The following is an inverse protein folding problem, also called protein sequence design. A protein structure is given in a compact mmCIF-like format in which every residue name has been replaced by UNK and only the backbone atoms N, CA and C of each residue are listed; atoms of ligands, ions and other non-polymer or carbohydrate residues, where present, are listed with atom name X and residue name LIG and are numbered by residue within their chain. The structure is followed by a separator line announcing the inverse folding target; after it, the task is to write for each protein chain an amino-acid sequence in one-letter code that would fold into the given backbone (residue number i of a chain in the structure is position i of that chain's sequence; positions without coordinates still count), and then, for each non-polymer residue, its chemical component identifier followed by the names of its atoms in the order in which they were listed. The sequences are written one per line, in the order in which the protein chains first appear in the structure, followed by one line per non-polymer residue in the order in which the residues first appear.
data_IF_979021636270
#
_entry.id   IF_979021636270
#
_cell.length_a   1.000
_cell.length_b   1.000
_cell.length_c   1.000
_cell.angle_alpha   90.00
_cell.angle_beta   90.00
_cell.angle_gamma   90.00
#
_symmetry.space_group_name_H-M   'P 1'
#
loop_
_entity.id
_entity.type
_entity.pdbx_description
1 polymer ?
#
# COMPACT_ATOMS: atom_id res chain seq x y z
N UNK A 1 27.38 10.11 -6.64
CA UNK A 1 26.45 8.66 -6.61
C UNK A 1 24.95 9.51 -6.92
N UNK A 2 24.57 8.65 -8.69
CA UNK A 2 23.11 9.23 -8.29
C UNK A 2 22.28 8.80 -7.34
N UNK A 3 21.60 10.16 -6.52
CA UNK A 3 20.24 9.46 -5.99
C UNK A 3 18.91 8.80 -6.75
N UNK A 4 19.09 7.74 -6.42
CA UNK A 4 18.09 6.92 -6.97
C UNK A 4 16.85 7.23 -6.62
N UNK A 5 16.36 9.06 -6.97
CA UNK A 5 15.15 9.43 -6.07
C UNK A 5 14.35 8.22 -5.90
N UNK A 6 13.84 8.00 -4.89
CA UNK A 6 13.24 7.30 -4.62
C UNK A 6 12.09 6.68 -5.27
N UNK A 7 12.06 5.14 -5.52
CA UNK A 7 11.03 5.46 -7.06
C UNK A 7 9.84 4.58 -6.04
N UNK A 8 8.53 5.23 -6.46
CA UNK A 8 7.23 4.66 -5.72
C UNK A 8 7.13 3.49 -6.67
N UNK A 9 6.85 2.32 -5.71
CA UNK A 9 6.32 0.84 -6.15
C UNK A 9 5.52 0.46 -7.02
N UNK A 10 4.07 1.64 -6.32
CA UNK A 10 3.20 1.73 -7.02
C UNK A 10 2.93 2.48 -8.75
N UNK A 11 3.29 3.91 -8.63
CA UNK A 11 3.38 4.29 -9.36
C UNK A 11 4.29 4.73 -10.29
N UNK A 12 5.95 3.71 -10.32
CA UNK A 12 6.73 3.98 -10.56
C UNK A 12 7.81 5.30 -10.76
N UNK A 13 7.08 6.61 -9.91
CA UNK A 13 7.24 7.80 -10.06
C UNK A 13 8.29 7.93 -9.09
N UNK A 14 9.55 8.77 -9.30
CA UNK A 14 10.33 9.66 -7.91
C UNK A 14 9.44 9.92 -6.90
N UNK A 15 10.25 10.46 -5.73
CA UNK A 15 9.68 10.80 -4.53
C UNK A 15 9.16 10.28 -3.63
N UNK A 16 9.37 9.05 -3.38
CA UNK A 16 8.85 8.32 -2.65
C UNK A 16 8.64 8.44 -1.21
N UNK A 17 8.32 8.74 -0.19
CA UNK A 17 8.52 9.44 0.78
C UNK A 17 8.41 8.47 2.16
N UNK A 18 7.95 7.37 2.27
CA UNK A 18 7.62 6.46 2.82
C UNK A 18 8.15 4.68 2.88
N UNK A 19 8.34 3.94 3.58
CA UNK A 19 8.18 3.06 3.65
C UNK A 19 7.16 2.19 3.58
N UNK A 20 6.09 0.94 2.85
CA UNK A 20 4.89 0.68 3.23
C UNK A 20 4.71 -0.01 4.12
N UNK A 21 3.24 -0.07 4.81
CA UNK A 21 2.49 -0.26 5.97
C UNK A 21 2.91 -1.94 5.70
N UNK A 22 3.35 -2.98 7.10
CA UNK A 22 3.32 -4.34 6.80
C UNK A 22 2.11 -4.80 6.89
N UNK A 23 0.86 -4.29 7.55
CA UNK A 23 -0.70 -4.90 7.77
C UNK A 23 -1.37 -4.33 6.43
N UNK A 24 -1.78 -5.39 5.55
CA UNK A 24 -2.40 -5.25 4.18
C UNK A 24 -3.71 -5.46 4.31
N UNK A 25 -5.25 -5.03 3.56
CA UNK A 25 -6.10 -5.81 3.33
C UNK A 25 -6.32 -7.11 2.97
N UNK A 26 -7.11 -8.03 2.88
CA UNK A 26 -7.04 -9.02 2.00
C UNK A 26 -7.55 -8.63 0.67
N UNK A 27 -6.12 -8.90 -0.88
CA UNK A 27 -6.62 -8.49 -1.94
C UNK A 27 -5.95 -7.16 -2.13
N UNK A 28 -5.33 -6.55 -0.82
CA UNK A 28 -4.12 -5.58 -0.96
C UNK A 28 -3.00 -5.79 -2.05
N UNK A 29 -2.62 -5.17 -3.08
CA UNK A 29 -1.62 -5.30 -3.74
C UNK A 29 -0.09 -4.72 -2.91
N UNK A 30 0.83 -5.75 -3.45
CA UNK A 30 2.25 -5.33 -2.95
C UNK A 30 2.79 -4.18 -4.33
N UNK A 31 3.05 -2.73 -3.46
CA UNK A 31 4.19 -2.25 -4.23
C UNK A 31 4.91 -2.81 -4.81
N UNK A 32 5.82 -4.18 -4.24
CA UNK A 32 6.80 -5.05 -4.41
C UNK A 32 8.47 -3.99 -4.61
N UNK A 33 8.16 -2.71 -3.83
CA UNK A 33 9.55 -1.90 -3.68
C UNK A 33 10.05 -1.99 -2.25
N UNK A 34 11.01 -1.39 -1.64
CA UNK A 34 10.67 -0.64 -0.42
C UNK A 34 10.19 0.43 -0.25
N UNK A 35 9.79 1.63 -1.01
CA UNK A 35 9.60 3.03 -1.04
C UNK A 35 7.95 3.20 -1.73
N UNK A 36 6.92 3.56 -1.28
CA UNK A 36 5.92 4.55 -2.39
C UNK A 36 5.65 5.78 -1.71
N UNK A 37 5.08 6.12 -2.58
CA UNK A 37 4.32 7.56 -1.86
C UNK A 37 3.22 7.20 -0.96
N UNK A 38 3.03 7.95 0.32
CA UNK A 38 1.48 7.71 0.76
C UNK A 38 0.43 7.82 0.33
N UNK A 39 0.39 8.64 -0.78
CA UNK A 39 -0.66 8.66 -1.64
C UNK A 39 -0.84 7.34 -2.43
N UNK A 40 -0.26 6.75 -3.04
CA UNK A 40 -0.36 5.62 -3.61
C UNK A 40 -0.75 4.78 -2.53
N UNK A 41 -0.27 4.26 -1.39
CA UNK A 41 -0.46 3.26 -0.56
C UNK A 41 -1.84 3.70 -0.18
N UNK A 42 -2.35 4.68 0.41
CA UNK A 42 -3.79 5.31 0.67
C UNK A 42 -4.77 4.66 -0.06
N UNK A 43 -4.38 4.84 -1.42
CA UNK A 43 -5.24 5.03 -2.70
C UNK A 43 -5.29 2.86 -2.79
N UNK A 44 -4.77 2.66 -3.09
CA UNK A 44 -4.72 1.02 -3.07
C UNK A 44 -5.16 0.17 -1.44
N UNK A 45 -5.01 1.00 -0.40
CA UNK A 45 -5.42 0.24 0.65
C UNK A 45 -7.41 0.69 1.13
N UNK A 46 -7.34 1.51 0.82
CA UNK A 46 -9.10 1.90 0.35
C UNK A 46 -9.55 1.65 -1.03
N UNK A 47 -9.02 1.08 -2.15
CA UNK A 47 -9.48 0.33 -3.05
C UNK A 47 -9.73 -1.12 -2.44
N UNK A 48 -8.24 -1.48 -2.05
CA UNK A 48 -8.21 -2.61 -1.57
C UNK A 48 -10.17 -3.44 -0.29
N UNK A 49 -10.05 -2.31 0.86
CA UNK A 49 -10.81 -1.70 1.48
C UNK A 49 -12.13 -1.93 1.17
N UNK A 50 -12.66 -1.30 -0.06
CA UNK A 50 -13.63 -1.06 -0.55
C UNK A 50 -14.36 -2.39 -1.54
N UNK A 51 -13.38 -2.84 -1.78
CA UNK A 51 -13.96 -4.12 -2.66
C UNK A 51 -14.04 -5.37 -1.02
N UNK A 52 -14.17 -5.02 -0.42
CA UNK A 52 -14.67 -6.20 1.18
C UNK A 52 -15.80 -5.68 1.44
N UNK A 53 -16.68 -7.04 1.73
CA UNK A 53 -17.51 -7.09 2.92
C UNK A 53 -17.35 -6.48 3.91
N UNK A 54 -18.40 -5.30 4.44
CA UNK A 54 -18.19 -5.67 6.17
C UNK A 54 -17.83 -6.56 6.59
N UNK A 55 -18.70 -8.11 6.34
CA UNK A 55 -17.74 -9.33 7.16
C UNK A 55 -16.73 -9.89 6.84
N UNK A 56 -16.00 -9.57 5.95
CA UNK A 56 -14.52 -9.82 5.47
C UNK A 56 -13.89 -8.90 6.33
N UNK A 57 -13.84 -7.42 6.67
CA UNK A 57 -13.30 -6.51 7.00
C UNK A 57 -13.25 -6.63 8.35
N UNK A 58 -14.75 -6.79 8.95
CA UNK A 58 -14.52 -7.61 10.18
C UNK A 58 -14.09 -8.59 10.68
N UNK A 59 -13.83 -9.48 10.16
CA UNK A 59 -13.20 -10.88 9.80
C UNK A 59 -11.39 -10.76 9.79
N UNK A 60 -11.06 -9.80 9.22
CA UNK A 60 -10.06 -9.23 8.61
C UNK A 60 -9.09 -8.60 9.98
N UNK A 61 -9.94 -7.64 10.79
CA UNK A 61 -9.63 -7.01 11.86
C UNK A 61 -9.09 -7.33 13.36
N UNK A 62 -10.46 -8.52 13.52
CA UNK A 62 -10.08 -9.10 14.82
C UNK A 62 -8.97 -10.63 14.04
N UNK A 63 -8.42 -10.26 13.32
CA UNK A 63 -7.27 -11.59 13.21
C UNK A 63 -6.05 -11.06 13.09
N UNK A 64 -5.28 -10.15 13.63
CA UNK A 64 -4.60 -9.16 13.39
C UNK A 64 -4.64 -8.60 14.91
#
# INVERSE_FOLDING_TARGET
MEDIEDICGFCGKPGADKIPHPVRWPGEESAGTRLVHSECEDEECMGAHSRLTDQQRISFLRSI
#
